data_IF_779358835959
#
_entry.id   IF_779358835959
#
_cell.length_a   1.000
_cell.length_b   1.000
_cell.length_c   1.000
_cell.angle_alpha   90.00
_cell.angle_beta   90.00
_cell.angle_gamma   90.00
#
_symmetry.space_group_name_H-M   'P 1'
#
loop_
_entity.id
_entity.type
_entity.pdbx_description
1 polymer ?
#
# COMPACT_ATOMS: atom_id res chain seq x y z
N UNK A 1 19.08 -17.47 -12.22
CA UNK A 1 17.44 -17.35 -12.88
C UNK A 1 17.01 -16.43 -11.24
N UNK A 2 17.43 -15.37 -10.96
CA UNK A 2 16.84 -14.56 -9.59
C UNK A 2 15.28 -14.05 -10.36
N UNK A 3 14.55 -14.64 -9.97
CA UNK A 3 12.92 -13.78 -10.14
C UNK A 3 12.90 -12.41 -9.36
N UNK A 4 13.71 -11.49 -9.63
CA UNK A 4 13.26 -10.24 -9.23
C UNK A 4 11.71 -9.84 -9.03
N UNK A 5 11.15 -9.81 -7.97
CA UNK A 5 9.78 -10.13 -7.46
C UNK A 5 9.45 -8.46 -7.82
N UNK A 6 9.16 -7.91 -8.79
CA UNK A 6 8.33 -6.64 -9.03
C UNK A 6 7.11 -6.64 -8.52
N UNK A 7 6.97 -7.71 -7.83
CA UNK A 7 5.35 -7.94 -7.33
C UNK A 7 5.16 -7.95 -6.22
N UNK A 8 6.13 -7.82 -4.79
CA UNK A 8 6.55 -8.50 -3.41
C UNK A 8 5.27 -7.55 -2.88
N UNK A 9 5.23 -8.32 -1.52
CA UNK A 9 3.73 -7.97 -0.57
C UNK A 9 4.84 -6.33 -0.17
N UNK A 10 5.64 -6.57 0.06
CA UNK A 10 6.70 -5.51 0.34
C UNK A 10 6.80 -3.79 -0.25
N UNK A 11 6.46 -3.96 -1.66
CA UNK A 11 6.45 -3.09 -2.64
C UNK A 11 5.42 -2.51 -2.57
N UNK A 12 4.07 -3.46 -2.74
CA UNK A 12 2.55 -2.81 -2.48
C UNK A 12 2.80 -2.28 -1.39
N UNK A 13 2.87 -2.16 -0.14
CA UNK A 13 2.74 -1.94 1.27
C UNK A 13 4.08 -0.55 0.83
N UNK A 14 5.18 -0.36 0.03
CA UNK A 14 5.91 0.64 0.10
C UNK A 14 5.34 2.17 -0.85
N UNK A 15 4.78 1.24 -2.30
CA UNK A 15 4.04 2.25 -2.63
C UNK A 15 2.61 2.83 -2.22
N UNK A 16 1.88 1.86 -1.01
CA UNK A 16 0.71 2.77 -0.09
C UNK A 16 1.54 3.52 0.35
N UNK A 17 2.82 3.79 0.87
CA UNK A 17 3.31 4.86 1.92
C UNK A 17 3.83 5.64 0.97
N UNK A 18 4.63 5.62 -0.69
CA UNK A 18 4.74 6.65 -1.50
C UNK A 18 3.57 7.24 -1.51
N UNK A 19 2.29 6.83 -1.81
CA UNK A 19 0.88 7.52 -1.60
C UNK A 19 0.78 8.41 -0.56
N UNK A 20 0.54 7.96 0.46
CA UNK A 20 0.34 8.77 1.43
C UNK A 20 1.45 9.72 1.63
N UNK A 21 2.55 9.47 1.31
CA UNK A 21 3.97 10.85 1.39
C UNK A 21 3.50 12.04 0.44
N UNK A 22 3.02 11.44 -0.81
CA UNK A 22 2.97 12.61 -1.74
C UNK A 22 1.78 13.61 -1.82
N UNK A 23 0.61 13.05 -0.68
CA UNK A 23 -0.30 13.53 -0.21
C UNK A 23 0.06 14.51 1.40
N UNK A 24 0.93 14.68 1.84
CA UNK A 24 1.52 15.37 3.06
C UNK A 24 1.00 14.25 4.43
N UNK A 25 0.70 12.99 3.93
CA UNK A 25 0.04 12.11 5.03
C UNK A 25 0.68 10.98 5.55
N UNK A 26 0.80 10.35 6.65
CA UNK A 26 1.23 9.33 7.37
C UNK A 26 0.07 8.23 7.17
N UNK A 27 0.82 6.83 7.30
CA UNK A 27 0.04 5.85 6.88
C UNK A 27 -1.31 6.05 7.78
N UNK A 28 -1.22 6.29 9.02
CA UNK A 28 -2.61 6.59 9.93
C UNK A 28 -3.03 7.75 9.43
N UNK A 29 -2.87 8.93 9.00
CA UNK A 29 -3.25 9.82 8.15
C UNK A 29 -4.47 9.08 7.08
N UNK A 30 -3.55 8.69 6.26
CA UNK A 30 -4.31 8.00 5.01
C UNK A 30 -5.23 7.21 5.50
N UNK A 31 -5.40 6.27 6.75
CA UNK A 31 -6.21 5.46 7.29
C UNK A 31 -7.61 6.60 7.61
N UNK A 32 -7.36 7.71 8.28
CA UNK A 32 -8.26 8.59 8.60
C UNK A 32 -9.23 9.48 7.41
N UNK A 33 -8.27 9.62 6.95
CA UNK A 33 -8.88 10.34 5.30
C UNK A 33 -9.93 9.16 4.44
N UNK A 34 -9.82 7.71 5.08
CA UNK A 34 -10.54 6.67 4.35
C UNK A 34 -11.76 6.53 5.10
N UNK A 35 -11.48 7.11 6.49
CA UNK A 35 -12.83 6.42 7.51
C UNK A 35 -12.76 4.93 8.12
N UNK A 36 -11.37 4.67 7.87
CA UNK A 36 -10.66 3.36 8.48
C UNK A 36 -9.84 3.65 9.99
N UNK A 37 -9.57 2.72 10.31
CA UNK A 37 -8.84 2.73 11.90
C UNK A 37 -7.92 3.43 11.86
N UNK A 38 -7.12 4.58 12.56
CA UNK A 38 -6.47 4.63 12.70
C UNK A 38 -5.16 4.12 12.35
N UNK A 39 -5.17 3.09 12.67
CA UNK A 39 -3.73 1.92 13.29
C UNK A 39 -3.83 1.13 11.85
N UNK A 40 -5.14 0.85 10.51
CA UNK A 40 -4.80 -0.39 9.66
C UNK A 40 -4.04 -0.46 8.89
N UNK A 41 -3.21 1.10 8.44
CA UNK A 41 -2.36 1.03 7.94
C UNK A 41 -0.97 0.65 8.46
N UNK A 42 -0.82 0.60 9.54
CA UNK A 42 0.33 0.67 10.73
C UNK A 42 1.46 -0.54 10.45
N UNK A 43 3.09 -0.89 10.42
CA UNK A 43 3.63 -1.81 10.42
C UNK A 43 3.17 -2.95 10.67
N UNK A 44 2.94 -2.92 12.33
CA UNK A 44 1.80 -4.26 13.12
C UNK A 44 1.01 -5.02 12.51
N UNK A 45 0.40 -4.09 11.60
CA UNK A 45 -0.65 -4.66 10.98
C UNK A 45 -0.19 -5.05 9.81
N UNK A 46 0.51 -5.02 9.10
CA UNK A 46 0.98 -6.21 7.54
C UNK A 46 1.59 -7.38 7.60
N UNK A 47 2.08 -7.33 8.47
CA UNK A 47 2.32 -8.71 8.85
C UNK A 47 0.98 -9.87 9.23
N UNK A 48 0.77 -11.06 8.90
CA UNK A 48 0.15 -11.87 9.07
C UNK A 48 0.09 -13.11 10.23
N UNK A 49 -0.12 -13.99 10.28
CA UNK A 49 -0.13 -15.47 11.10
C UNK A 49 1.23 -15.90 10.43
N UNK A 50 2.36 -15.97 11.27
CA UNK A 50 4.04 -16.75 10.85
C UNK A 50 4.57 -15.61 10.40
N UNK A 51 4.13 -14.49 10.69
CA UNK A 51 5.84 -13.47 10.35
C UNK A 51 5.60 -12.79 8.90
N UNK A 52 4.60 -13.38 7.77
CA UNK A 52 4.77 -13.33 6.55
C UNK A 52 3.92 -11.97 6.64
N UNK A 53 4.62 -10.68 5.39
CA UNK A 53 3.59 -9.59 4.89
C UNK A 53 2.52 -9.96 4.33
N UNK A 54 1.35 -9.56 4.77
CA UNK A 54 -0.16 -9.70 3.81
C UNK A 54 -0.37 -8.61 3.03
N UNK A 55 -1.07 -9.13 1.85
CA UNK A 55 -1.73 -8.17 0.73
C UNK A 55 -2.68 -7.06 1.71
N UNK A 56 -2.56 -6.09 1.32
CA UNK A 56 -4.06 -5.49 1.87
C UNK A 56 -4.96 -6.03 0.75
N UNK A 57 -6.48 -5.37 1.46
CA UNK A 57 -7.61 -6.36 0.56
C UNK A 57 -7.47 -5.27 -0.74
N UNK A 58 -8.15 -6.14 -1.66
CA UNK A 58 -8.73 -5.38 -2.80
C UNK A 58 -9.60 -4.12 -2.38
N UNK A 59 -10.52 -4.24 -2.15
CA UNK A 59 -11.32 -2.88 -1.16
C UNK A 59 -10.69 -1.89 -0.57
N UNK A 60 -9.64 -2.12 0.28
CA UNK A 60 -9.10 -1.18 0.59
C UNK A 60 -7.60 -0.88 -0.19
N UNK A 61 -7.73 -1.43 -1.67
CA UNK A 61 -6.65 -0.55 -2.46
C UNK A 61 -7.70 0.22 -3.15
N UNK A 62 -8.92 -0.45 -3.84
CA UNK A 62 -9.55 0.83 -4.41
C UNK A 62 -10.47 2.09 -4.14
N UNK A 63 -10.38 1.85 -2.37
CA UNK A 63 -10.89 3.08 -1.49
C UNK A 63 -9.39 3.91 -1.75
N UNK A 64 -8.08 3.35 -1.43
CA UNK A 64 -6.79 4.28 -1.57
C UNK A 64 -7.23 5.23 -2.97
N UNK A 65 -6.81 4.05 -3.83
CA UNK A 65 -6.89 5.17 -4.79
C UNK A 65 -7.80 5.79 -6.03
N UNK A 66 -9.24 5.43 -5.23
CA UNK A 66 -10.17 6.41 -5.50
C UNK A 66 -10.25 7.78 -4.90
N UNK A 67 -9.49 8.15 -3.32
CA UNK A 67 -9.27 8.78 -2.53
C UNK A 67 -8.33 9.53 -3.35
N UNK A 68 -7.57 9.35 -4.30
CA UNK A 68 -6.32 10.04 -4.91
C UNK A 68 -6.63 10.40 -5.96
N UNK A 69 -7.52 9.84 -6.45
CA UNK A 69 -7.57 9.55 -8.12
C UNK A 69 -6.65 9.26 -8.81
N UNK A 70 -6.17 8.14 -8.46
CA UNK A 70 -5.38 7.02 -9.18
C UNK A 70 -6.12 5.77 -9.87
N UNK A 71 -5.39 5.09 -10.92
CA UNK A 71 -6.14 3.83 -11.68
C UNK A 71 -5.07 2.73 -11.07
N UNK A 72 -6.00 1.41 -10.98
CA UNK A 72 -5.06 0.63 -10.60
C UNK A 72 -4.06 0.31 -11.86
N UNK A 73 -3.66 0.78 -12.74
CA UNK A 73 -2.71 0.74 -14.22
C UNK A 73 -1.46 1.39 -13.40
N UNK A 74 -1.91 2.63 -12.91
CA UNK A 74 -0.75 3.70 -12.29
C UNK A 74 -0.38 3.28 -11.42
N UNK A 75 -1.10 2.27 -9.90
CA UNK A 75 -0.65 2.00 -9.31
C UNK A 75 0.44 1.08 -9.24
N UNK A 76 -0.25 -0.34 -10.07
CA UNK A 76 0.65 -1.34 -10.46
C UNK A 76 2.33 -0.85 -11.12
N UNK A 77 2.33 0.18 -12.06
CA UNK A 77 3.58 1.44 -12.40
C UNK A 77 4.22 1.96 -11.17
N UNK A 78 3.25 2.52 -10.54
CA UNK A 78 4.24 2.47 -9.51
C UNK A 78 4.91 1.57 -7.81
N UNK A 79 4.44 0.45 -7.95
CA UNK A 79 4.62 -0.70 -7.11
C UNK A 79 6.07 -1.09 -8.17
N UNK A 80 5.94 -1.32 -9.03
CA UNK A 80 6.90 -1.53 -10.04
C UNK A 80 8.29 -0.72 -9.75
N UNK A 81 7.80 1.13 -10.07
CA UNK A 81 9.09 1.86 -9.69
C UNK A 81 9.73 1.81 -8.38
N UNK A 82 8.94 1.37 -7.26
CA UNK A 82 9.33 1.64 -5.77
C UNK A 82 9.86 -0.25 -5.35
N UNK A 83 9.84 -1.02 -6.20
CA UNK A 83 10.89 -2.23 -6.73
C UNK A 83 11.66 -2.54 -7.07
N UNK A 84 12.43 -1.11 -8.01
CA UNK A 84 13.23 -1.37 -9.11
C UNK A 84 14.14 -0.86 -7.89
#
# INVERSE_FOLDING_TARGET
MFFDHSNSHASVWAAIDRIASDYDLTASGLAIELGMHPTAFNKSKRTGPGGRLRWPSSETIARILARVGMTFSEFGALVDEVAA
#
